data_IF_778273288878
#
_entry.id   IF_778273288878
#
_cell.length_a   1.000
_cell.length_b   1.000
_cell.length_c   1.000
_cell.angle_alpha   90.00
_cell.angle_beta   90.00
_cell.angle_gamma   90.00
#
_symmetry.space_group_name_H-M   'P 1'
#
loop_
_entity.id
_entity.type
_entity.pdbx_description
1 polymer ?
#
# COMPACT_ATOMS: atom_id res chain seq x y z
N UNK A 1 -11.01 16.01 22.18
CA UNK A 1 -11.92 15.00 21.06
C UNK A 1 -11.61 14.93 20.10
N UNK A 2 -11.00 16.53 19.32
CA UNK A 2 -10.74 17.16 18.14
C UNK A 2 -9.32 16.52 18.31
N UNK A 3 -8.25 16.38 18.89
CA UNK A 3 -6.58 16.33 19.09
C UNK A 3 -6.64 14.53 18.79
N UNK A 4 -7.56 13.83 19.49
CA UNK A 4 -7.64 12.39 18.42
C UNK A 4 -7.89 11.74 17.81
N UNK A 5 -8.87 12.59 16.45
CA UNK A 5 -9.44 12.68 15.46
C UNK A 5 -8.12 13.08 14.60
N UNK A 6 -7.27 14.17 14.87
CA UNK A 6 -6.31 14.86 13.85
C UNK A 6 -5.17 13.71 13.96
N UNK A 7 -5.03 13.22 15.19
CA UNK A 7 -3.63 12.13 15.60
C UNK A 7 -3.95 10.67 14.59
N UNK A 8 -5.15 10.23 14.55
CA UNK A 8 -5.85 9.27 14.06
C UNK A 8 -5.97 9.23 12.24
N UNK A 9 -6.31 10.64 11.79
CA UNK A 9 -6.27 10.68 10.46
C UNK A 9 -4.57 11.32 10.21
N UNK A 10 -3.78 11.78 11.05
CA UNK A 10 -2.34 11.55 10.75
C UNK A 10 -1.59 10.05 10.26
N UNK A 11 -2.04 9.19 11.60
CA UNK A 11 -1.76 7.93 11.42
C UNK A 11 -2.17 7.14 10.04
N UNK A 12 -3.59 7.49 9.78
CA UNK A 12 -3.84 6.66 8.91
C UNK A 12 -3.83 6.91 7.31
N UNK A 13 -3.66 8.68 7.05
CA UNK A 13 -3.39 9.32 6.07
C UNK A 13 -1.96 9.54 5.34
N UNK A 14 -0.98 9.15 6.21
CA UNK A 14 0.49 9.39 6.64
C UNK A 14 1.51 8.12 6.81
N UNK A 15 1.31 8.32 8.18
CA UNK A 15 2.43 7.88 8.85
C UNK A 15 2.20 5.97 8.15
N UNK A 16 1.14 5.22 8.39
CA UNK A 16 0.88 4.11 7.70
C UNK A 16 1.01 4.12 6.31
N UNK A 17 0.65 5.05 5.25
CA UNK A 17 1.09 4.58 3.82
C UNK A 17 2.50 4.74 3.87
N UNK A 18 2.98 5.62 4.10
CA UNK A 18 4.34 5.86 4.40
C UNK A 18 5.37 4.46 4.79
N UNK A 19 4.97 3.73 5.65
CA UNK A 19 5.73 2.92 6.07
C UNK A 19 5.34 1.87 5.74
N UNK A 20 4.08 1.80 5.03
CA UNK A 20 3.81 0.20 4.19
C UNK A 20 4.40 0.27 3.04
N UNK A 21 4.69 1.63 2.08
CA UNK A 21 5.10 1.72 1.11
C UNK A 21 6.78 1.53 0.87
N UNK A 22 7.66 1.96 1.94
CA UNK A 22 9.04 1.94 2.68
C UNK A 22 9.04 0.18 2.58
N UNK A 23 8.33 -0.39 3.40
CA UNK A 23 8.41 -2.16 3.32
C UNK A 23 8.24 -2.86 2.10
N UNK A 24 7.04 -2.39 1.78
CA UNK A 24 6.41 -3.24 0.85
C UNK A 24 7.11 -2.64 -0.88
N UNK A 25 7.25 -1.74 -1.05
CA UNK A 25 7.91 -1.54 -2.46
C UNK A 25 9.27 -1.25 -2.48
N UNK A 26 9.67 0.05 -1.56
CA UNK A 26 10.90 -0.06 -1.21
C UNK A 26 12.23 -1.15 -1.11
N UNK A 27 11.47 -1.73 -0.26
CA UNK A 27 12.24 -3.06 0.19
C UNK A 27 11.58 -4.10 -0.75
N UNK A 28 10.60 -4.92 -0.35
CA UNK A 28 10.33 -6.35 -0.71
C UNK A 28 10.28 -6.30 -2.38
N UNK A 29 9.42 -5.30 -2.72
CA UNK A 29 9.30 -5.46 -4.59
C UNK A 29 10.24 -4.87 -5.22
N UNK A 30 10.97 -3.84 -4.92
CA UNK A 30 12.22 -4.02 -5.29
C UNK A 30 13.93 -4.22 -5.22
N UNK A 31 13.74 -5.58 -3.85
CA UNK A 31 14.40 -6.64 -3.87
C UNK A 31 14.51 -7.78 -4.62
N UNK A 32 12.96 -7.82 -5.04
CA UNK A 32 12.83 -8.92 -6.12
C UNK A 32 13.02 -8.52 -7.96
N UNK A 33 12.91 -7.44 -7.90
CA UNK A 33 13.06 -7.00 -9.37
C UNK A 33 14.73 -6.80 -9.27
N UNK A 34 15.28 -6.58 -8.66
CA UNK A 34 17.07 -6.54 -8.37
C UNK A 34 17.45 -8.16 -8.60
N UNK A 35 17.06 -9.01 -8.55
CA UNK A 35 16.75 -10.67 -8.65
C UNK A 35 16.35 -11.19 -9.81
N UNK A 36 15.40 -11.14 -10.35
CA UNK A 36 15.14 -11.05 -11.52
C UNK A 36 14.94 -10.03 -12.15
N UNK A 37 15.29 -9.49 -13.25
CA UNK A 37 15.16 -8.42 -13.48
C UNK A 37 14.19 -8.19 -15.41
N UNK A 38 14.09 -9.68 -15.27
CA UNK A 38 13.40 -9.68 -16.50
C UNK A 38 11.54 -10.37 -16.27
N UNK A 39 11.80 -10.76 -14.65
CA UNK A 39 10.64 -11.51 -14.16
C UNK A 39 9.70 -10.10 -13.88
N UNK A 40 8.36 -9.29 -14.93
CA UNK A 40 8.08 -8.27 -14.23
C UNK A 40 6.76 -8.74 -13.60
N UNK A 41 5.82 -9.63 -13.73
CA UNK A 41 4.64 -10.33 -13.33
C UNK A 41 5.06 -10.68 -11.94
N UNK A 42 6.48 -11.46 -11.23
CA UNK A 42 6.22 -12.37 -10.18
C UNK A 42 6.47 -11.17 -9.28
N UNK A 43 7.45 -10.37 -9.47
CA UNK A 43 7.48 -8.81 -8.21
C UNK A 43 5.98 -8.48 -7.80
N UNK A 44 5.36 -7.84 -8.77
CA UNK A 44 4.25 -7.19 -8.72
C UNK A 44 2.88 -7.74 -7.85
N UNK A 45 2.89 -9.40 -8.23
CA UNK A 45 2.32 -10.60 -7.24
C UNK A 45 2.11 -10.93 -6.29
N UNK A 46 4.04 -10.92 -5.75
CA UNK A 46 4.07 -11.07 -4.61
C UNK A 46 3.79 -9.52 -4.19
N UNK A 47 4.44 -8.73 -4.04
CA UNK A 47 4.02 -7.47 -3.50
C UNK A 47 2.69 -7.58 -3.01
N UNK A 48 1.14 -7.58 -4.09
CA UNK A 48 0.32 -7.08 -3.88
C UNK A 48 -0.51 -7.94 -3.08
N UNK A 49 0.27 -9.12 -3.44
CA UNK A 49 0.08 -10.45 -2.21
C UNK A 49 0.07 -10.37 -0.68
N UNK A 50 1.34 -10.03 -0.56
CA UNK A 50 2.14 -9.45 1.12
C UNK A 50 1.55 -8.42 0.94
N UNK A 51 0.98 -7.63 0.86
CA UNK A 51 0.38 -6.11 0.79
C UNK A 51 -1.23 -6.40 1.71
N UNK A 52 -1.92 -7.51 1.06
CA UNK A 52 -2.85 -7.95 1.64
C UNK A 52 -2.45 -8.94 3.04
N UNK A 53 -2.17 -9.53 3.12
CA UNK A 53 -1.75 -10.03 4.11
C UNK A 53 -1.28 -9.35 5.26
N UNK A 54 -0.88 -8.61 4.95
CA UNK A 54 -0.59 -7.31 5.98
C UNK A 54 -2.00 -7.01 6.90
N UNK A 55 -3.16 -7.23 6.01
CA UNK A 55 -4.45 -6.34 6.24
C UNK A 55 -5.46 -7.59 6.72
N UNK A 56 -4.80 -8.85 6.90
CA UNK A 56 -5.62 -9.78 7.65
C UNK A 56 -6.06 -10.04 9.05
N UNK A 57 -4.94 -9.06 10.32
CA UNK A 57 -5.90 -8.51 11.05
C UNK A 57 -7.06 -7.64 11.37
N UNK A 58 -7.25 -7.05 10.31
CA UNK A 58 -8.59 -6.29 9.78
C UNK A 58 -9.65 -7.34 9.30
N UNK A 59 -9.54 -8.80 9.39
CA UNK A 59 -10.67 -9.58 8.52
C UNK A 59 -10.32 -9.73 7.07
N UNK A 60 -10.68 -10.84 6.79
CA UNK A 60 -10.10 -11.80 5.66
C UNK A 60 -11.02 -10.92 4.41
N UNK A 61 -11.94 -10.62 4.26
CA UNK A 61 -13.35 -9.98 3.05
C UNK A 61 -11.50 -8.05 2.90
N UNK A 62 -11.57 -7.66 4.33
CA UNK A 62 -10.80 -6.45 4.07
C UNK A 62 -9.14 -6.70 3.34
N UNK A 63 -9.08 -7.52 4.06
CA UNK A 63 -7.46 -8.22 3.31
C UNK A 63 -6.98 -8.64 2.09
N UNK A 64 -8.71 -9.13 1.34
CA UNK A 64 -8.65 -9.59 0.34
C UNK A 64 -9.01 -8.18 -1.14
N UNK A 65 -9.77 -7.53 -0.40
CA UNK A 65 -10.23 -5.69 -1.50
C UNK A 65 -9.17 -4.99 -1.09
N UNK A 66 -8.04 -5.10 -0.27
CA UNK A 66 -6.86 -4.15 -0.41
C UNK A 66 -6.07 -5.07 -1.32
N UNK A 67 -5.79 -6.17 -1.99
CA UNK A 67 -5.12 -6.57 -2.95
C UNK A 67 -5.50 -5.91 -4.12
N UNK A 68 -6.33 -5.44 -4.79
CA UNK A 68 -6.50 -4.94 -5.78
C UNK A 68 -5.83 -3.54 -5.95
N UNK A 69 -6.09 -2.18 -4.66
CA UNK A 69 -5.21 -1.46 -4.67
C UNK A 69 -3.62 -1.53 -4.48
N UNK A 70 -3.72 -2.08 -3.95
CA UNK A 70 -1.74 -3.10 -3.39
C UNK A 70 -1.37 -3.65 -5.41
N UNK A 71 -2.34 -3.92 -6.15
CA UNK A 71 -1.96 -4.18 -7.28
C UNK A 71 -1.44 -3.22 -7.72
N UNK A 72 -2.53 -2.14 -8.00
CA UNK A 72 -2.32 -0.75 -8.74
C UNK A 72 -0.94 -0.01 -8.15
N UNK A 73 -0.95 -0.16 -7.03
CA UNK A 73 0.48 0.41 -6.16
C UNK A 73 1.84 0.02 -6.87
N UNK A 74 1.76 -1.62 -6.72
CA UNK A 74 2.63 -2.33 -7.08
C UNK A 74 3.22 -1.90 -8.80
N UNK A 75 2.23 -1.86 -9.29
CA UNK A 75 2.20 -1.10 -11.14
C UNK A 75 3.02 -0.18 -10.86
N UNK A 76 1.95 0.59 -10.37
CA UNK A 76 2.60 2.05 -10.18
C UNK A 76 4.35 1.92 -9.96
N UNK A 77 4.52 1.73 -8.71
CA UNK A 77 6.21 1.48 -8.46
C UNK A 77 6.83 0.64 -9.91
N UNK A 78 6.34 -0.36 -10.42
CA UNK A 78 7.04 -0.96 -11.22
C UNK A 78 7.14 0.26 -12.68
N UNK A 79 6.35 1.06 -12.78
CA UNK A 79 6.89 2.19 -13.85
C UNK A 79 7.34 3.31 -13.31
N UNK A 80 7.47 3.75 -12.19
CA UNK A 80 7.89 4.87 -11.35
C UNK A 80 9.29 4.69 -10.94
N UNK A 81 9.38 3.71 -10.64
CA UNK A 81 10.57 3.52 -9.24
C UNK A 81 10.54 4.35 -8.15
N UNK A 82 9.43 4.40 -8.00
CA UNK A 82 9.49 5.88 -6.93
C UNK A 82 8.40 5.29 -5.74
N UNK A 83 8.87 4.88 -4.21
CA UNK A 83 7.97 4.62 -3.58
C UNK A 83 7.03 6.25 -3.10
N UNK A 84 7.61 7.02 -3.20
CA UNK A 84 6.97 8.03 -2.83
C UNK A 84 5.76 8.21 -3.56
N UNK A 85 5.59 8.44 -4.91
CA UNK A 85 4.48 8.32 -5.62
C UNK A 85 3.35 7.29 -5.52
N UNK A 86 3.75 6.05 -5.02
CA UNK A 86 2.72 4.80 -4.07
C UNK A 86 2.28 5.89 -2.84
N UNK A 87 3.02 6.22 -1.85
CA UNK A 87 2.59 6.60 -0.89
C UNK A 87 2.08 7.90 -0.72
N UNK A 88 1.59 9.15 -1.96
CA UNK A 88 1.01 9.74 -2.15
C UNK A 88 -0.54 9.33 -2.68
N UNK A 89 -0.01 8.30 -3.62
CA UNK A 89 -1.51 7.86 -3.97
C UNK A 89 -2.15 6.45 -3.04
N UNK A 90 -1.46 6.13 -2.09
CA UNK A 90 -2.01 5.41 -0.81
C UNK A 90 -2.49 6.06 0.19
N UNK A 91 -1.75 6.93 0.45
CA UNK A 91 -2.49 8.26 1.33
C UNK A 91 -4.07 8.91 0.55
N UNK A 92 -3.87 8.90 -0.70
CA UNK A 92 -5.42 9.55 -1.28
C UNK A 92 -6.06 8.50 -1.73
N UNK A 93 -5.95 6.96 -1.86
CA UNK A 93 -6.81 5.76 -1.82
C UNK A 93 -7.54 5.75 -0.58
N UNK A 94 -6.46 6.04 0.79
CA UNK A 94 -7.30 5.91 1.93
C UNK A 94 -8.09 6.96 2.34
N UNK A 95 -7.76 8.85 2.30
CA UNK A 95 -8.79 9.26 2.13
C UNK A 95 -10.01 9.26 1.93
N UNK A 96 -10.36 7.99 0.30
CA UNK A 96 -11.37 8.19 0.17
C UNK A 96 -12.09 6.93 0.57
N UNK A 97 -11.35 6.08 1.11
CA UNK A 97 -11.77 4.99 1.69
C UNK A 97 -12.64 5.79 3.37
N UNK A 98 -11.70 6.38 3.83
CA UNK A 98 -12.43 6.93 4.69
C UNK A 98 -13.79 7.80 4.80
N UNK A 99 -13.39 8.40 3.15
CA UNK A 99 -14.45 9.71 3.25
C UNK A 99 -15.99 8.40 2.85
N UNK A 100 -16.12 7.42 2.09
CA UNK A 100 -17.08 6.41 1.45
C UNK A 100 -17.67 5.58 2.87
N UNK A 101 -16.70 5.43 4.01
CA UNK A 101 -16.69 3.82 4.65
C UNK A 101 -16.56 4.18 5.71
N UNK A 102 -16.25 5.85 6.55
CA UNK A 102 -16.33 6.21 7.55
C UNK A 102 -17.24 7.16 8.05
N UNK A 103 -18.26 6.91 6.98
CA UNK A 103 -19.79 7.86 7.89
C UNK A 103 -20.49 6.80 8.33
#
# INVERSE_FOLDING_TARGET
>A
MSEFYGRQLLLLLVLSPVLEEVVVRAGLQEWLMRRAPQAVAPPVLVSAATFGLLHLRSGWLHALAVIVPGLALALLYQRTRSWCWCAVAHSAMNAFAISVCGL
#
